data_IF_146969984246
#
_entry.id   IF_146969984246
#
_cell.length_a   1.000
_cell.length_b   1.000
_cell.length_c   1.000
_cell.angle_alpha   90.00
_cell.angle_beta   90.00
_cell.angle_gamma   90.00
#
_symmetry.space_group_name_H-M   'P 1'
#
loop_
_entity.id
_entity.type
_entity.pdbx_description
1 polymer ?
#
# COMPACT_ATOMS: atom_id res chain seq x y z
N UNK A 1 -3.24 9.33 -18.10
CA UNK A 1 -3.08 10.75 -18.21
C UNK A 1 -2.74 10.67 -16.84
N UNK A 2 -1.70 11.45 -16.53
CA UNK A 2 -0.84 11.93 -14.96
C UNK A 2 -1.60 13.18 -14.46
N UNK A 3 -1.63 13.05 -13.03
CA UNK A 3 -2.88 13.57 -12.00
C UNK A 3 -1.61 13.68 -11.10
N UNK A 4 -2.26 14.87 -9.52
CA UNK A 4 -1.59 14.20 -8.92
C UNK A 4 -2.39 14.85 -7.31
N UNK A 5 -2.20 14.00 -6.50
CA UNK A 5 -3.69 14.60 -5.12
C UNK A 5 -4.22 15.79 -5.34
N UNK A 6 -3.70 17.53 -5.58
CA UNK A 6 -3.91 18.13 -6.12
C UNK A 6 -4.96 18.54 -6.80
N UNK A 7 -5.07 17.71 -7.71
CA UNK A 7 -5.94 17.78 -8.83
C UNK A 7 -7.49 16.96 -8.14
N UNK A 8 -8.41 18.18 -8.55
CA UNK A 8 -9.48 17.71 -7.80
C UNK A 8 -9.95 16.93 -6.59
N UNK A 9 -8.86 17.94 -5.85
CA UNK A 9 -8.84 17.77 -4.08
C UNK A 9 -8.69 16.08 -4.05
N UNK A 10 -8.43 15.18 -4.68
CA UNK A 10 -8.01 13.91 -4.58
C UNK A 10 -7.73 13.65 -3.67
N UNK A 11 -6.41 14.07 -2.98
CA UNK A 11 -6.06 14.10 -1.46
C UNK A 11 -5.68 15.25 -0.86
N UNK A 12 -6.07 15.32 0.07
CA UNK A 12 -5.87 16.33 0.90
C UNK A 12 -5.47 15.59 2.44
N UNK A 13 -4.40 16.33 2.64
CA UNK A 13 -2.86 15.69 3.86
C UNK A 13 -2.87 17.00 4.73
N UNK A 14 -2.34 16.55 6.02
CA UNK A 14 -1.85 17.61 6.91
C UNK A 14 -0.16 17.49 6.38
N UNK A 15 0.97 18.39 7.71
CA UNK A 15 2.04 18.65 7.74
C UNK A 15 2.15 17.12 8.62
N UNK A 16 3.02 15.97 8.40
CA UNK A 16 3.40 15.22 9.00
C UNK A 16 4.92 15.75 10.39
N UNK A 17 4.35 15.61 11.50
CA UNK A 17 5.18 16.26 12.45
C UNK A 17 5.71 14.95 13.26
N UNK A 18 7.17 14.49 13.42
CA UNK A 18 7.64 13.83 14.43
C UNK A 18 7.86 13.59 15.74
N UNK A 19 7.51 13.55 16.55
CA UNK A 19 7.40 13.53 17.88
C UNK A 19 8.52 12.67 18.88
N UNK A 20 9.78 12.88 19.04
CA UNK A 20 11.01 12.09 19.90
C UNK A 20 10.67 12.55 20.70
N UNK A 21 11.44 12.12 21.63
CA UNK A 21 11.48 11.88 22.86
C UNK A 21 12.91 12.72 23.16
N UNK A 22 13.59 13.65 23.35
CA UNK A 22 14.64 14.25 23.59
C UNK A 22 15.62 13.01 24.67
N UNK A 23 16.79 12.77 24.58
CA UNK A 23 17.63 12.00 24.99
C UNK A 23 18.11 12.60 26.28
N UNK A 24 18.34 14.07 26.19
CA UNK A 24 18.72 14.90 27.59
C UNK A 24 18.03 15.42 28.15
N UNK A 25 16.68 15.55 27.86
CA UNK A 25 16.16 16.75 28.79
C UNK A 25 14.71 15.49 28.98
N UNK A 26 14.71 14.89 28.37
CA UNK A 26 13.02 13.82 28.44
C UNK A 26 11.79 14.25 28.30
N UNK A 27 11.87 15.53 27.12
CA UNK A 27 11.06 16.54 26.89
C UNK A 27 10.45 16.02 25.12
N UNK A 28 9.21 15.82 25.17
CA UNK A 28 8.84 15.62 23.62
C UNK A 28 9.80 16.64 22.48
N UNK A 29 10.57 16.60 21.57
CA UNK A 29 10.88 17.58 20.50
C UNK A 29 10.34 16.90 19.01
N UNK A 30 9.61 18.27 18.81
CA UNK A 30 8.91 18.03 17.55
C UNK A 30 10.05 18.22 16.38
N UNK A 31 10.42 17.15 15.18
CA UNK A 31 11.05 17.19 14.64
C UNK A 31 10.20 17.55 12.88
N UNK A 32 10.78 18.78 12.44
CA UNK A 32 9.92 18.88 11.77
C UNK A 32 10.51 18.10 10.17
N UNK A 33 9.83 17.67 10.18
CA UNK A 33 10.29 16.34 8.27
C UNK A 33 10.43 17.22 6.83
N UNK A 34 10.47 18.80 6.96
CA UNK A 34 9.33 19.74 6.13
C UNK A 34 7.97 19.33 5.54
N UNK A 35 8.23 19.36 4.43
CA UNK A 35 6.96 18.97 3.16
C UNK A 35 6.53 17.66 3.25
N UNK A 36 6.57 17.25 4.92
CA UNK A 36 5.76 15.54 4.45
C UNK A 36 4.67 15.72 4.75
N UNK A 37 3.69 14.57 4.02
CA UNK A 37 2.56 15.01 4.51
C UNK A 37 1.82 13.53 5.05
N UNK A 38 0.75 13.73 6.22
CA UNK A 38 0.00 12.23 6.53
C UNK A 38 -1.55 12.95 5.69
N UNK A 39 -2.15 11.58 4.90
CA UNK A 39 -3.35 11.66 4.46
C UNK A 39 -4.65 12.17 5.43
N UNK A 40 -5.71 12.85 5.33
CA UNK A 40 -6.62 13.17 5.92
C UNK A 40 -8.04 12.90 5.54
N UNK A 41 -7.73 12.73 3.85
CA UNK A 41 -8.75 12.78 3.16
C UNK A 41 -8.46 12.33 1.83
N UNK A 42 -9.01 11.06 1.22
CA UNK A 42 -9.19 11.06 -0.27
C UNK A 42 -10.37 11.45 -0.94
N UNK A 43 -10.64 11.74 -1.90
CA UNK A 43 -11.54 12.24 -2.59
C UNK A 43 -11.84 11.54 -4.32
N UNK A 44 -12.05 10.24 -4.38
CA UNK A 44 -11.91 9.87 -5.46
C UNK A 44 -12.95 10.36 -6.68
N UNK A 45 -13.46 11.18 -7.09
CA UNK A 45 -14.25 11.70 -7.75
C UNK A 45 -13.50 11.30 -9.15
N UNK A 46 -12.67 12.54 -9.07
CA UNK A 46 -11.89 12.93 -10.27
C UNK A 46 -11.24 10.86 -11.08
N UNK A 47 -11.14 10.27 -10.01
CA UNK A 47 -10.81 8.93 -10.71
C UNK A 47 -11.82 7.82 -11.46
N UNK A 48 -12.76 8.23 -10.65
CA UNK A 48 -13.92 7.56 -10.99
C UNK A 48 -14.61 8.54 -12.31
N UNK A 49 -14.64 9.65 -12.36
CA UNK A 49 -14.57 10.55 -13.71
C UNK A 49 -13.94 10.02 -14.95
N UNK A 50 -12.25 9.97 -15.13
CA UNK A 50 -11.28 9.24 -15.89
C UNK A 50 -11.54 7.86 -16.44
N UNK A 51 -11.95 7.14 -15.31
CA UNK A 51 -12.45 5.18 -15.44
C UNK A 51 -13.76 5.75 -16.48
N UNK A 52 -14.39 6.33 -16.10
CA UNK A 52 -15.89 6.13 -16.69
C UNK A 52 -16.09 6.57 -18.04
N UNK A 53 -14.55 7.23 -18.48
CA UNK A 53 -14.15 7.79 -20.08
C UNK A 53 -12.89 6.91 -20.59
N UNK A 54 -12.59 6.08 -19.90
CA UNK A 54 -11.40 5.31 -20.39
C UNK A 54 -10.11 5.33 -20.40
N UNK A 55 -9.99 6.07 -19.16
CA UNK A 55 -8.89 6.70 -19.33
C UNK A 55 -8.08 6.37 -18.23
N UNK A 56 -6.16 5.89 -17.94
CA UNK A 56 -6.02 5.03 -17.15
C UNK A 56 -5.22 6.28 -16.19
N UNK A 57 -5.49 6.42 -14.92
CA UNK A 57 -4.64 7.67 -14.34
C UNK A 57 -3.26 7.41 -13.56
N UNK A 58 -2.40 8.11 -13.39
CA UNK A 58 -1.20 7.90 -12.98
C UNK A 58 -0.51 8.82 -11.95
N UNK A 59 -0.88 8.60 -10.54
CA UNK A 59 -0.72 9.48 -9.89
C UNK A 59 -0.02 9.63 -9.02
N UNK A 60 1.01 11.07 -8.93
CA UNK A 60 2.04 11.10 -7.96
C UNK A 60 1.55 11.31 -6.54
N UNK A 61 2.69 10.55 -5.70
CA UNK A 61 2.42 10.73 -4.27
C UNK A 61 1.88 11.75 -3.62
N UNK A 62 1.68 12.72 -3.93
CA UNK A 62 1.89 14.53 -3.55
C UNK A 62 0.10 14.66 -2.94
N UNK A 63 0.18 15.43 -1.89
CA UNK A 63 -1.23 15.67 -1.18
C UNK A 63 -1.19 17.82 -1.39
N UNK A 64 -2.95 17.28 -0.78
CA UNK A 64 -2.79 19.51 -0.77
C UNK A 64 -3.04 19.48 0.77
N UNK A 65 -2.11 20.60 1.11
CA UNK A 65 -2.20 20.36 2.66
C UNK A 65 -2.93 21.94 2.81
N UNK A 66 -3.86 22.03 4.32
CA UNK A 66 -4.35 23.03 4.42
C UNK A 66 -4.63 24.16 4.38
N UNK A 67 -3.09 24.88 3.61
CA UNK A 67 -2.95 25.88 3.39
C UNK A 67 -2.45 26.01 1.65
N UNK A 68 -2.58 24.95 1.01
CA UNK A 68 -2.78 24.94 -0.01
C UNK A 68 -1.08 24.49 -0.78
N UNK A 69 -0.35 24.09 0.43
CA UNK A 69 1.11 23.60 0.28
C UNK A 69 1.15 22.07 -0.33
N UNK A 70 2.44 22.32 -0.89
CA UNK A 70 2.36 20.54 -1.60
C UNK A 70 2.93 20.23 -0.95
N UNK A 71 2.62 18.63 -0.59
CA UNK A 71 3.15 17.48 0.44
C UNK A 71 3.07 16.29 0.01
N UNK A 72 4.43 15.65 0.07
CA UNK A 72 4.90 14.83 -0.30
C UNK A 72 4.52 13.46 0.29
N UNK A 73 4.26 12.31 0.05
CA UNK A 73 3.60 11.42 1.07
C UNK A 73 4.12 9.99 0.49
N UNK A 74 4.12 8.85 1.28
CA UNK A 74 5.08 7.85 1.02
C UNK A 74 4.00 6.95 -0.40
N UNK A 75 3.98 6.47 -1.05
CA UNK A 75 3.70 6.11 -1.99
C UNK A 75 2.85 4.90 -2.02
N UNK A 76 2.76 4.09 -1.36
CA UNK A 76 2.54 2.92 -0.60
C UNK A 76 1.59 3.13 0.57
N UNK A 77 1.29 4.10 0.99
CA UNK A 77 0.08 4.62 1.87
C UNK A 77 -0.62 5.27 0.67
N UNK A 78 -0.01 6.23 -0.14
CA UNK A 78 -1.40 6.91 -1.13
C UNK A 78 -2.18 6.08 -1.96
N UNK A 79 -1.37 4.55 -2.02
CA UNK A 79 -1.78 3.86 -3.65
C UNK A 79 -2.95 2.82 -2.07
N UNK A 80 -2.54 2.39 -1.20
CA UNK A 80 -3.63 2.15 -0.18
C UNK A 80 -4.75 2.61 0.14
N UNK A 81 -4.79 4.07 0.56
CA UNK A 81 -5.86 5.02 0.57
C UNK A 81 -6.59 5.29 -0.77
N UNK A 82 -6.23 5.49 -1.69
CA UNK A 82 -6.72 5.36 -2.49
C UNK A 82 -7.79 3.97 -3.04
N UNK A 83 -7.13 2.90 -2.85
CA UNK A 83 -7.73 1.61 -3.11
C UNK A 83 -8.59 1.45 -2.62
N UNK A 84 -8.46 2.25 -1.02
CA UNK A 84 -9.76 1.95 0.06
C UNK A 84 -11.01 2.64 -0.67
N UNK A 85 -10.35 4.12 -1.07
CA UNK A 85 -11.46 5.20 -1.11
C UNK A 85 -12.73 4.56 -2.81
N UNK A 86 -11.83 3.84 -3.29
CA UNK A 86 -12.63 3.19 -4.49
C UNK A 86 -13.18 1.59 -4.35
N UNK A 87 -12.78 1.57 -3.26
CA UNK A 87 -13.04 -0.17 -2.75
C UNK A 87 -12.68 -1.30 -3.90
N UNK A 88 -11.37 -0.68 -4.25
CA UNK A 88 -10.41 -1.68 -5.72
C UNK A 88 -10.81 -3.43 -5.39
N UNK A 89 -10.81 -4.16 -6.33
CA UNK A 89 -10.54 -5.41 -6.30
C UNK A 89 -8.95 -5.87 -5.96
N UNK A 90 -8.35 -5.33 -6.30
CA UNK A 90 -6.81 -5.86 -6.01
C UNK A 90 -6.30 -4.26 -5.89
N UNK A 91 -5.33 -4.53 -4.78
CA UNK A 91 -4.05 -3.57 -4.19
C UNK A 91 -2.77 -4.10 -4.88
N UNK A 92 -1.99 -3.32 -5.62
CA UNK A 92 -0.95 -4.45 -5.88
C UNK A 92 0.40 -3.44 -5.53
N UNK A 93 1.29 -3.73 -4.34
CA UNK A 93 2.49 -3.30 -4.29
C UNK A 93 4.11 -3.53 -5.06
N UNK A 94 4.43 -2.97 -5.88
CA UNK A 94 5.36 -3.49 -6.45
C UNK A 94 6.75 -2.97 -5.42
N UNK A 95 7.79 -3.79 -4.86
CA UNK A 95 8.94 -3.59 -4.16
C UNK A 95 10.07 -4.26 -4.87
N UNK A 96 11.16 -4.41 -4.62
CA UNK A 96 12.61 -5.20 -4.56
C UNK A 96 12.55 -5.94 -3.66
N UNK A 97 12.02 -6.96 -3.96
CA UNK A 97 11.69 -8.27 -2.95
C UNK A 97 10.94 -8.90 -3.70
N UNK A 98 11.24 -10.32 -3.93
CA UNK A 98 10.16 -10.80 -4.00
C UNK A 98 8.48 -11.42 -3.28
N UNK A 99 8.45 -11.00 -2.28
CA UNK A 99 7.34 -10.83 -1.59
C UNK A 99 7.89 -11.30 -0.19
N UNK A 100 6.72 -11.56 0.79
CA UNK A 100 7.08 -12.20 2.12
C UNK A 100 7.14 -13.25 2.50
N UNK A 101 8.48 -13.57 2.88
CA UNK A 101 9.31 -15.16 3.15
C UNK A 101 9.03 -15.23 4.67
N UNK A 102 8.99 -16.80 4.75
CA UNK A 102 8.82 -17.21 6.46
C UNK A 102 10.38 -16.77 7.23
N UNK A 103 9.88 -17.74 8.30
CA UNK A 103 11.57 -17.85 8.77
C UNK A 103 12.49 -18.53 8.51
N UNK A 104 12.64 -19.25 7.12
CA UNK A 104 12.94 -19.85 6.87
C UNK A 104 13.73 -19.85 5.22
N UNK A 105 13.27 -18.29 4.91
CA UNK A 105 13.64 -17.58 3.62
C UNK A 105 12.49 -17.91 2.51
N UNK A 106 11.85 -19.09 2.49
CA UNK A 106 10.82 -19.24 1.69
C UNK A 106 9.57 -18.06 1.59
N UNK A 107 9.49 -18.18 0.12
CA UNK A 107 8.10 -16.96 -0.26
C UNK A 107 7.28 -17.78 -0.03
N UNK A 108 6.12 -16.94 0.74
CA UNK A 108 4.79 -16.94 0.89
C UNK A 108 4.10 -16.61 0.02
N UNK A 109 3.37 -17.54 -0.85
CA UNK A 109 2.25 -17.29 -2.51
C UNK A 109 0.95 -16.46 -2.02
N UNK A 110 0.55 -17.14 -0.72
CA UNK A 110 -0.34 -16.83 -0.11
C UNK A 110 -0.73 -17.04 1.35
N UNK A 111 -1.21 -15.63 1.80
CA UNK A 111 -1.46 -15.59 3.41
C UNK A 111 -3.15 -14.50 3.55
N UNK A 112 -3.41 -15.80 4.88
CA UNK A 112 -4.54 -14.66 5.50
C UNK A 112 -4.11 -13.80 6.37
N UNK A 113 -4.56 -12.25 6.40
CA UNK A 113 -4.51 -11.24 7.72
C UNK A 113 -3.95 -11.92 8.96
N UNK A 114 -4.98 -12.87 9.22
CA UNK A 114 -4.02 -13.19 10.55
C UNK A 114 -3.15 -13.62 10.57
N UNK A 115 -2.36 -14.56 9.50
CA UNK A 115 -0.82 -15.84 9.18
C UNK A 115 -0.03 -14.26 9.19
N UNK A 116 -0.39 -13.18 8.80
CA UNK A 116 0.53 -11.63 8.58
C UNK A 116 0.59 -11.69 10.17
N UNK A 117 -0.23 -11.21 10.51
CA UNK A 117 -0.27 -10.39 11.81
C UNK A 117 0.66 -11.37 12.96
N UNK A 118 0.77 -12.67 12.79
CA UNK A 118 1.37 -13.75 13.66
C UNK A 118 2.80 -13.17 13.33
N UNK A 119 3.16 -13.28 11.64
CA UNK A 119 4.22 -13.28 11.35
C UNK A 119 5.08 -11.73 11.62
N UNK A 120 4.19 -10.78 11.66
CA UNK A 120 4.41 -9.51 12.54
C UNK A 120 4.85 -9.19 13.93
N UNK A 121 4.34 -10.30 14.56
CA UNK A 121 4.43 -11.08 16.28
C UNK A 121 5.53 -11.50 16.23
N UNK A 122 5.96 -12.50 15.86
CA UNK A 122 7.02 -13.11 15.63
C UNK A 122 8.07 -12.71 14.86
N UNK A 123 8.33 -11.36 14.76
CA UNK A 123 9.48 -10.52 13.93
C UNK A 123 9.71 -11.25 12.82
N UNK A 124 9.22 -11.78 12.13
CA UNK A 124 9.72 -12.40 10.79
C UNK A 124 9.49 -11.08 9.88
N UNK A 125 8.32 -10.88 9.56
CA UNK A 125 8.04 -9.39 8.75
C UNK A 125 8.65 -8.14 9.72
N UNK A 126 9.88 -7.57 8.79
CA UNK A 126 10.10 -6.06 10.10
C UNK A 126 10.78 -5.65 8.72
N UNK A 127 11.72 -4.29 9.40
CA UNK A 127 12.08 -3.38 8.20
C UNK A 127 11.54 -3.17 7.26
N UNK A 128 11.87 -2.93 6.08
CA UNK A 128 11.25 -2.50 4.81
C UNK A 128 10.13 -3.09 4.56
N UNK A 129 9.85 -4.07 4.98
CA UNK A 129 8.32 -4.78 4.67
C UNK A 129 7.08 -4.75 5.51
N UNK A 130 7.74 -4.19 7.00
CA UNK A 130 6.44 -3.63 7.94
C UNK A 130 5.36 -3.13 7.47
N UNK A 131 6.04 -1.76 6.72
CA UNK A 131 5.17 -0.57 6.10
C UNK A 131 4.29 -1.10 5.06
N UNK A 132 4.62 -1.73 4.68
CA UNK A 132 3.69 -2.04 2.88
C UNK A 132 3.37 -3.20 3.54
N UNK A 133 3.36 -4.35 4.00
CA UNK A 133 2.05 -5.08 4.40
C UNK A 133 1.34 -4.43 5.50
N UNK A 134 1.62 -3.57 6.38
CA UNK A 134 0.80 -2.62 7.17
C UNK A 134 -0.34 -1.93 6.11
N UNK A 135 0.13 -1.30 4.80
CA UNK A 135 -0.51 -1.04 3.71
C UNK A 135 -1.37 -2.00 3.39
N UNK A 136 -1.29 -3.11 3.05
CA UNK A 136 -2.24 -3.98 2.87
C UNK A 136 -3.04 -4.43 3.94
N UNK A 137 -2.81 -4.83 4.90
CA UNK A 137 -3.94 -4.84 6.21
C UNK A 137 -4.57 -3.62 6.30
N UNK A 138 -4.50 -2.70 6.00
CA UNK A 138 -5.07 -1.32 5.91
C UNK A 138 -6.58 -1.55 4.86
N UNK A 139 -5.81 -1.93 3.83
CA UNK A 139 -6.53 -1.76 2.27
C UNK A 139 -7.76 -2.80 2.39
N UNK A 140 -7.42 -3.88 2.68
CA UNK A 140 -7.91 -5.22 3.03
C UNK A 140 -9.07 -4.66 4.37
N UNK A 141 -9.09 -4.04 5.33
CA UNK A 141 -9.60 -4.06 6.51
C UNK A 141 -10.66 -2.69 6.05
N UNK A 142 -10.43 -2.33 4.82
CA UNK A 142 -11.25 -1.06 4.68
C UNK A 142 -11.81 -1.26 3.05
N UNK A 143 -12.29 -2.93 2.31
CA UNK A 143 -13.05 -3.46 1.83
C UNK A 143 -12.32 -3.56 0.81
N UNK A 144 -11.00 -3.40 0.43
CA UNK A 144 -10.32 -4.46 -0.78
C UNK A 144 -10.10 -5.55 -0.76
N UNK A 145 -10.52 -6.20 -1.83
CA UNK A 145 -10.82 -7.40 -1.36
C UNK A 145 -9.30 -8.43 -1.29
N UNK A 146 -8.06 -7.90 -2.25
CA UNK A 146 -6.96 -8.68 -2.69
C UNK A 146 -5.94 -7.92 -2.37
N UNK A 147 -4.85 -7.96 -1.37
CA UNK A 147 -3.91 -7.30 -1.58
C UNK A 147 -2.70 -8.05 -2.04
N UNK A 148 -1.37 -7.50 -2.64
CA UNK A 148 -0.13 -8.15 -3.87
C UNK A 148 1.17 -7.59 -3.37
N UNK A 149 1.91 -8.41 -3.12
CA UNK A 149 3.24 -7.76 -2.63
C UNK A 149 4.30 -8.12 -3.65
N UNK A 150 4.71 -7.67 -4.76
CA UNK A 150 5.53 -8.51 -5.82
C UNK A 150 6.92 -7.81 -6.64
N UNK A 151 7.84 -8.54 -6.72
CA UNK A 151 8.70 -8.06 -6.92
C UNK A 151 8.62 -7.29 -8.54
N UNK A 152 8.86 -6.14 -8.33
CA UNK A 152 8.95 -4.93 -9.64
C UNK A 152 10.42 -5.35 -10.44
N UNK A 153 11.24 -5.96 -10.78
CA UNK A 153 11.85 -6.28 -10.92
C UNK A 153 11.89 -7.32 -12.07
N UNK A 154 10.62 -7.81 -11.93
CA UNK A 154 10.63 -9.44 -13.01
C UNK A 154 10.01 -8.65 -13.88
N UNK A 155 10.42 -8.74 -15.08
CA UNK A 155 9.82 -8.65 -16.22
C UNK A 155 8.22 -8.75 -16.42
N UNK A 156 7.55 -7.75 -16.97
CA UNK A 156 5.95 -8.52 -16.34
C UNK A 156 5.53 -8.59 -15.89
N UNK A 157 5.65 -8.17 -14.59
CA UNK A 157 5.56 -8.45 -12.80
C UNK A 157 4.11 -8.94 -13.07
N UNK A 158 3.83 -7.40 -13.23
CA UNK A 158 2.22 -7.17 -12.91
C UNK A 158 1.46 -8.20 -13.78
N UNK A 159 1.49 -8.35 -15.40
CA UNK A 159 0.90 -9.11 -15.75
C UNK A 159 0.96 -10.70 -15.58
N UNK A 160 1.93 -11.44 -14.89
CA UNK A 160 2.39 -12.42 -14.38
C UNK A 160 1.63 -12.60 -13.03
N UNK A 161 1.32 -11.80 -12.29
CA UNK A 161 0.55 -11.59 -11.06
C UNK A 161 -0.56 -11.50 -11.29
N UNK A 162 -0.97 -11.08 -12.58
CA UNK A 162 -2.92 -11.24 -12.50
C UNK A 162 -3.21 -11.89 -13.26
N UNK A 163 -2.61 -12.73 -14.81
CA UNK A 163 -2.71 -13.41 -15.61
C UNK A 163 -2.76 -14.95 -15.30
N UNK A 164 -1.36 -14.98 -14.45
CA UNK A 164 -1.70 -16.58 -14.01
C UNK A 164 -2.27 -17.26 -12.81
N UNK A 165 -2.11 -18.18 -12.80
CA UNK A 165 -3.09 -19.23 -11.68
C UNK A 165 -1.87 -18.91 -10.35
N UNK A 166 -0.58 -18.94 -10.72
CA UNK A 166 0.31 -19.25 -9.40
C UNK A 166 0.58 -17.78 -8.99
N UNK A 167 0.75 -16.52 -9.82
CA UNK A 167 1.13 -15.62 -9.52
C UNK A 167 2.75 -15.75 -9.30
N UNK A 168 3.57 -14.60 -8.79
CA UNK A 168 4.74 -14.02 -8.71
C UNK A 168 5.24 -13.62 -7.18
N UNK A 169 4.84 -13.12 -6.73
CA UNK A 169 4.24 -12.55 -5.21
C UNK A 169 3.55 -13.15 -3.90
N UNK A 170 3.94 -12.13 -3.11
CA UNK A 170 2.57 -12.72 -1.90
C UNK A 170 1.23 -11.98 -2.18
N UNK A 171 0.28 -13.13 -1.98
CA UNK A 171 -1.29 -12.48 -2.31
C UNK A 171 -1.54 -12.77 -0.54
N UNK A 172 -2.37 -10.89 -0.11
CA UNK A 172 -2.69 -10.96 1.57
C UNK A 172 -4.47 -11.06 0.93
N UNK A 173 -5.19 -12.07 1.38
CA UNK A 173 -6.33 -11.78 2.09
C UNK A 173 -6.94 -11.74 3.45
N UNK A 174 -8.30 -11.51 3.37
CA UNK A 174 -8.94 -11.54 4.64
C UNK A 174 -9.17 -12.96 5.30
N UNK A 175 -9.74 -14.10 4.09
CA UNK A 175 -9.97 -15.20 4.61
C UNK A 175 -9.05 -16.19 3.45
N UNK A 176 -8.89 -17.51 4.62
CA UNK A 176 -8.41 -18.51 3.77
C UNK A 176 -9.09 -18.73 2.08
N UNK A 177 -10.35 -18.95 2.30
CA UNK A 177 -11.16 -19.50 0.91
C UNK A 177 -11.01 -18.31 0.04
N UNK A 178 -10.99 -16.87 0.16
CA UNK A 178 -10.56 -16.28 -0.67
C UNK A 178 -8.88 -16.27 -1.37
N UNK A 179 -8.11 -17.02 -0.85
CA UNK A 179 -6.50 -17.47 -1.96
C UNK A 179 -7.08 -17.82 -2.41
N UNK A 180 -5.92 -17.42 -3.78
CA UNK A 180 -6.25 -18.38 -4.94
C UNK A 180 -5.82 -19.98 -4.65
N UNK A 181 -6.46 -20.66 -5.11
CA UNK A 181 -6.29 -22.23 -5.13
C UNK A 181 -5.34 -22.55 -5.85
N UNK A 182 -4.10 -22.93 -5.90
CA UNK A 182 -3.21 -23.48 -6.49
C UNK A 182 -3.92 -24.93 -7.47
N UNK A 183 -4.59 -25.03 -8.69
CA UNK A 183 -4.62 -25.80 -9.43
C UNK A 183 -3.32 -26.69 -9.24
N UNK A 184 -3.95 -27.73 -8.44
CA UNK A 184 -2.78 -29.07 -8.50
C UNK A 184 -2.68 -29.21 -10.43
N UNK A 185 -1.13 -29.47 -11.06
CA UNK A 185 -0.94 -29.60 -11.92
C UNK A 185 -1.75 -30.98 -12.69
N UNK A 186 -2.44 -30.91 -13.30
CA UNK A 186 -3.12 -32.43 -13.82
C UNK A 186 -2.23 -32.93 -15.00
#
# INVERSE_FOLDING_TARGET
>A
VGITGKDGDLILAKRHKKVKQSPETDRPEIIDLGLVGEITKVNPRILETLDQNGFIPVIAPIGKGENGETLNINADFVAAQIASALKAEKLILMTDTEGVKNKTGVLQSGLTRKKVTDLIRSKVIRDGMLPKVNCCLQALKSGVHKTHIIDGRVRHALLLEIFTAEGIGTQIVEKTKDLKTSAAPQ
#
